data_IF_200475205172
#
_entry.id   IF_200475205172
#
_cell.length_a   1.000
_cell.length_b   1.000
_cell.length_c   1.000
_cell.angle_alpha   90.00
_cell.angle_beta   90.00
_cell.angle_gamma   90.00
#
_symmetry.space_group_name_H-M   'P 1'
#
loop_
_entity.id
_entity.type
_entity.pdbx_description
1 polymer ?
#
# COMPACT_ATOMS: atom_id res chain seq x y z
N UNK A 1 -9.39 -19.21 6.60
CA UNK A 1 -9.78 -17.55 6.05
C UNK A 1 -8.56 -16.90 6.61
N UNK A 2 -7.70 -16.25 6.99
CA UNK A 2 -6.83 -15.28 7.70
C UNK A 2 -7.71 -14.54 8.49
N UNK A 3 -6.89 -14.08 9.89
CA UNK A 3 -7.23 -12.95 10.91
C UNK A 3 -7.15 -11.43 9.62
N UNK A 4 -5.97 -11.45 9.29
CA UNK A 4 -5.96 -10.51 8.13
C UNK A 4 -6.46 -10.04 7.54
N UNK A 5 -7.31 -11.02 6.66
CA UNK A 5 -8.47 -11.00 5.54
C UNK A 5 -9.36 -10.49 5.74
N UNK A 6 -9.81 -11.02 7.34
CA UNK A 6 -11.43 -10.89 7.76
C UNK A 6 -11.20 -9.06 8.49
N UNK A 7 -10.03 -8.72 8.89
CA UNK A 7 -9.83 -7.33 9.47
C UNK A 7 -9.83 -6.61 8.36
N UNK A 8 -9.37 -6.93 6.90
CA UNK A 8 -9.57 -6.20 5.57
C UNK A 8 -11.24 -6.03 5.57
N UNK A 9 -11.94 -7.09 5.21
CA UNK A 9 -13.30 -7.43 4.93
C UNK A 9 -14.17 -6.53 5.83
N UNK A 10 -13.88 -6.46 6.98
CA UNK A 10 -14.54 -5.70 8.14
C UNK A 10 -14.43 -4.37 7.92
N UNK A 11 -12.91 -3.61 7.76
CA UNK A 11 -12.62 -2.41 7.07
C UNK A 11 -13.59 -2.27 5.61
N UNK A 12 -13.72 -2.66 4.66
CA UNK A 12 -14.36 -2.33 3.93
C UNK A 12 -15.98 -2.82 3.71
N UNK A 13 -16.52 -3.55 4.42
CA UNK A 13 -17.95 -4.10 5.20
C UNK A 13 -18.06 -5.36 3.93
N UNK A 14 -19.14 -6.39 4.50
CA UNK A 14 -19.03 -7.33 3.34
C UNK A 14 -19.73 -6.69 1.96
N UNK A 15 -19.62 -7.42 1.21
CA UNK A 15 -20.66 -7.10 -0.09
C UNK A 15 -21.42 -7.71 -0.37
N UNK A 16 -22.11 -7.95 0.70
CA UNK A 16 -23.70 -8.27 1.02
C UNK A 16 -24.58 -7.33 0.24
N UNK A 17 -25.13 -7.37 -1.12
CA UNK A 17 -25.92 -6.62 -1.67
C UNK A 17 -27.29 -6.18 -1.02
N UNK A 18 -27.36 -4.44 -0.86
CA UNK A 18 -28.47 -4.05 0.57
C UNK A 18 -27.85 -4.10 1.77
N UNK A 19 -26.84 -4.75 2.41
CA UNK A 19 -26.42 -4.15 3.72
C UNK A 19 -25.47 -3.31 3.57
N UNK A 20 -25.27 -2.20 4.38
CA UNK A 20 -24.57 -1.58 5.47
C UNK A 20 -24.28 -1.86 6.43
N UNK A 21 -23.21 -3.07 6.13
CA UNK A 21 -23.08 -3.98 7.28
C UNK A 21 -22.15 -3.62 8.27
N UNK A 22 -21.52 -4.18 9.39
CA UNK A 22 -20.15 -3.53 10.59
C UNK A 22 -19.07 -2.97 9.19
N UNK A 23 -18.88 -1.89 9.44
CA UNK A 23 -17.96 -1.59 8.92
C UNK A 23 -16.66 -0.72 9.47
N UNK A 24 -15.36 -0.70 9.54
CA UNK A 24 -14.72 0.68 9.82
C UNK A 24 -14.08 1.72 8.67
N UNK A 25 -14.78 2.54 8.77
CA UNK A 25 -13.71 4.11 8.16
C UNK A 25 -13.00 3.99 8.37
N UNK A 26 -12.04 3.83 9.27
CA UNK A 26 -10.82 3.98 9.49
C UNK A 26 -9.92 2.88 9.98
N UNK A 27 -9.22 2.78 9.40
CA UNK A 27 -8.15 1.14 10.11
C UNK A 27 -7.22 1.19 9.24
N UNK A 28 -5.70 1.14 9.70
CA UNK A 28 -4.47 0.56 8.99
C UNK A 28 -4.00 -1.16 9.42
N UNK A 29 -3.51 -1.51 8.49
CA UNK A 29 -2.84 -2.99 8.94
C UNK A 29 -1.72 -2.20 9.57
N UNK A 30 -0.59 -3.28 10.36
CA UNK A 30 0.93 -2.75 10.31
C UNK A 30 1.45 -2.90 9.46
N UNK A 31 3.11 -2.46 9.39
CA UNK A 31 3.85 -2.78 8.03
C UNK A 31 3.48 -4.05 8.09
N UNK A 32 3.75 -3.92 6.38
CA UNK A 32 3.55 -5.64 5.65
C UNK A 32 4.21 -5.66 4.80
N UNK A 33 5.28 -7.02 4.42
CA UNK A 33 5.66 -7.19 2.81
C UNK A 33 4.46 -6.21 2.12
N UNK A 34 5.43 -6.14 0.46
CA UNK A 34 4.60 -6.27 -1.20
C UNK A 34 3.87 -7.25 -1.37
N UNK A 35 4.26 -8.75 -0.91
CA UNK A 35 3.41 -9.79 -0.94
C UNK A 35 2.27 -10.28 0.07
N UNK A 36 2.39 -9.55 0.94
CA UNK A 36 1.12 -9.86 2.20
C UNK A 36 0.20 -8.27 1.74
N UNK A 37 0.96 -7.22 1.44
CA UNK A 37 0.01 -6.37 1.07
C UNK A 37 -0.92 -6.79 -0.16
N UNK A 38 -0.14 -7.39 -1.09
CA UNK A 38 -1.13 -7.32 -2.51
C UNK A 38 -2.12 -8.43 -1.95
N UNK A 39 -1.75 -9.55 -0.83
CA UNK A 39 -3.08 -10.43 -0.81
C UNK A 39 -4.07 -9.59 0.04
N UNK A 40 -3.37 -8.96 0.64
CA UNK A 40 -4.67 -8.23 1.70
C UNK A 40 -5.73 -7.12 0.80
N UNK A 41 -4.88 -6.76 -0.11
CA UNK A 41 -5.19 -5.56 -1.01
C UNK A 41 -6.32 -6.39 -2.05
N UNK A 42 -6.47 -7.27 -2.55
CA UNK A 42 -7.01 -8.48 -3.55
C UNK A 42 -8.54 -8.54 -2.72
N UNK A 43 -8.55 -8.98 -1.53
CA UNK A 43 -9.58 -9.23 -0.57
C UNK A 43 -10.93 -7.76 -0.98
N UNK A 44 -10.53 -6.42 -1.15
CA UNK A 44 -11.80 -5.60 -2.04
C UNK A 44 -11.46 -5.71 -3.53
N UNK A 45 -12.64 -6.22 -3.96
CA UNK A 45 -12.69 -6.31 -5.87
C UNK A 45 -12.67 -5.18 -6.11
N UNK A 46 -13.56 -4.33 -5.65
CA UNK A 46 -13.76 -3.46 -6.21
C UNK A 46 -14.01 -1.64 -5.11
N UNK A 47 -14.03 -0.80 -5.23
CA UNK A 47 -14.26 0.41 -4.25
C UNK A 47 -14.03 1.81 -4.96
N UNK A 48 -15.04 2.43 -5.69
CA UNK A 48 -15.10 3.78 -6.22
C UNK A 48 -13.82 3.46 -7.57
N UNK A 49 -12.83 3.97 -8.38
CA UNK A 49 -11.72 3.91 -9.02
C UNK A 49 -10.83 2.46 -8.51
N UNK A 50 -10.73 2.51 -7.14
CA UNK A 50 -9.99 1.37 -6.33
C UNK A 50 -10.52 -0.11 -7.01
N UNK A 51 -9.57 -0.63 -7.93
CA UNK A 51 -9.74 -2.35 -8.79
C UNK A 51 -8.44 -2.99 -7.49
N UNK A 52 -9.07 -3.55 -6.70
CA UNK A 52 -7.87 -4.49 -5.59
C UNK A 52 -6.95 -5.36 -6.51
N UNK A 53 -7.73 -6.16 -7.50
CA UNK A 53 -6.59 -7.14 -8.10
C UNK A 53 -5.40 -6.09 -8.85
N UNK A 54 -5.66 -5.02 -9.73
CA UNK A 54 -5.12 -3.98 -10.47
C UNK A 54 -3.76 -3.54 -9.37
N UNK A 55 -4.29 -3.13 -8.35
CA UNK A 55 -3.63 -2.51 -7.67
C UNK A 55 -2.69 -3.42 -6.50
N UNK A 56 -2.66 -4.46 -6.20
CA UNK A 56 -1.96 -5.67 -5.51
C UNK A 56 -0.99 -6.20 -6.95
N UNK A 57 -1.38 -6.00 -8.10
CA UNK A 57 -0.34 -6.59 -9.25
C UNK A 57 0.73 -5.01 -9.13
N UNK A 58 -0.05 -3.84 -8.92
CA UNK A 58 1.18 -2.67 -8.55
C UNK A 58 1.70 -2.51 -7.66
N UNK A 59 1.88 -3.19 -6.63
CA UNK A 59 2.18 -3.08 -5.25
C UNK A 59 3.55 -4.23 -5.44
N UNK A 60 3.26 -5.09 -5.73
CA UNK A 60 4.26 -6.19 -6.34
C UNK A 60 5.27 -5.92 -7.61
N UNK A 61 5.15 -5.10 -7.71
CA UNK A 61 6.24 -4.10 -8.76
C UNK A 61 7.70 -3.31 -7.78
N UNK A 62 7.36 -3.06 -6.84
CA UNK A 62 8.01 -2.67 -6.10
C UNK A 62 8.66 -3.72 -5.00
N UNK A 63 8.36 -4.70 -4.75
CA UNK A 63 9.06 -6.03 -3.99
C UNK A 63 10.32 -5.85 -4.47
N UNK A 64 11.19 -6.13 -2.87
CA UNK A 64 12.31 -5.82 -2.28
C UNK A 64 13.09 -4.33 -2.71
N UNK A 65 12.09 -3.35 -3.35
CA UNK A 65 12.52 -1.85 -3.03
C UNK A 65 12.15 -1.03 -2.23
N UNK A 66 11.29 -1.34 -1.34
CA UNK A 66 9.95 -0.46 -0.27
C UNK A 66 11.10 -1.21 1.01
N UNK A 67 10.64 -0.85 1.58
CA UNK A 67 11.10 -0.91 3.01
C UNK A 67 9.53 -1.75 3.61
N UNK A 68 8.46 -1.59 3.52
CA UNK A 68 6.96 -1.76 3.71
C UNK A 68 5.93 -1.07 3.31
N UNK A 69 4.61 -1.69 2.98
CA UNK A 69 3.41 -1.33 2.94
C UNK A 69 2.26 -1.22 3.68
N UNK A 70 1.86 -0.61 4.26
CA UNK A 70 0.76 -0.52 5.00
C UNK A 70 -0.50 0.12 4.02
N UNK A 71 -1.44 -0.86 3.95
CA UNK A 71 -3.26 -1.25 3.41
C UNK A 71 -4.45 -0.60 4.55
N UNK A 72 -5.49 0.21 4.42
CA UNK A 72 -6.52 1.00 5.02
C UNK A 72 -7.18 1.42 4.14
N UNK A 73 -8.16 2.19 5.23
CA UNK A 73 -9.06 2.76 4.64
C UNK A 73 -9.03 4.43 5.58
N UNK A 74 -9.48 5.11 4.74
CA UNK A 74 -9.73 6.32 5.58
C UNK A 74 -10.80 7.72 4.70
N UNK A 75 -11.89 7.02 4.89
CA UNK A 75 -13.11 6.89 4.19
C UNK A 75 -13.23 6.24 3.31
N UNK A 76 -11.86 6.42 2.19
CA UNK A 76 -11.87 5.38 1.26
C UNK A 76 -10.62 4.61 1.38
N UNK A 77 -10.04 3.41 0.23
CA UNK A 77 -9.07 2.93 0.04
C UNK A 77 -7.90 3.76 0.26
N UNK A 78 -6.74 3.68 1.47
CA UNK A 78 -5.22 4.05 0.91
C UNK A 78 -4.51 3.28 1.07
N UNK A 79 -3.08 3.51 0.62
CA UNK A 79 -2.06 2.80 0.70
C UNK A 79 -1.07 3.64 0.82
N UNK A 80 -0.17 3.10 2.30
CA UNK A 80 1.37 3.93 2.61
C UNK A 80 2.47 3.00 2.07
N UNK A 81 2.98 3.72 1.43
CA UNK A 81 4.43 3.05 1.15
C UNK A 81 5.94 3.87 1.59
N UNK A 82 6.48 2.90 2.66
CA UNK A 82 7.53 3.30 3.06
C UNK A 82 8.60 3.26 2.46
N UNK A 83 9.41 4.22 1.92
CA UNK A 83 10.94 4.30 1.21
C UNK A 83 11.69 3.94 2.31
N UNK A 84 13.10 2.75 1.68
CA UNK A 84 14.03 2.76 2.43
C UNK A 84 15.10 3.60 2.15
N UNK A 85 15.64 4.19 3.13
CA UNK A 85 16.71 5.25 3.28
C UNK A 85 18.48 4.27 3.03
N UNK A 86 18.23 3.11 3.74
CA UNK A 86 19.55 2.80 3.86
C UNK A 86 18.89 1.05 3.04
N UNK A 87 20.05 0.52 2.31
CA UNK A 87 20.30 -0.62 1.46
C UNK A 87 19.46 -1.82 2.68
N UNK A 88 19.58 -2.30 3.80
CA UNK A 88 19.65 -3.22 5.00
C UNK A 88 18.07 -2.48 4.85
N UNK A 89 17.65 -1.64 4.91
CA UNK A 89 15.95 -1.27 4.84
C UNK A 89 15.26 -1.79 4.16
N UNK A 90 15.23 -2.43 2.76
CA UNK A 90 14.61 -3.28 1.68
C UNK A 90 14.07 -4.37 2.22
N UNK A 91 12.70 -4.50 2.30
CA UNK A 91 12.03 -5.82 2.20
C UNK A 91 12.88 -6.91 2.12
N UNK A 92 12.53 -7.83 2.52
CA UNK A 92 13.01 -9.41 2.04
C UNK A 92 14.39 -9.58 3.28
N UNK A 93 15.36 -10.61 2.95
CA UNK A 93 16.40 -10.97 4.08
C UNK A 93 17.15 -10.03 4.53
N UNK A 94 17.47 -9.60 5.26
CA UNK A 94 18.59 -8.73 5.83
C UNK A 94 19.96 -8.78 5.47
N UNK A 95 20.75 -8.08 4.59
CA UNK A 95 21.89 -8.49 4.27
C UNK A 95 23.01 -8.70 5.63
N UNK A 96 23.55 -9.55 5.40
CA UNK A 96 24.87 -9.24 6.38
C UNK A 96 25.93 -7.56 6.32
N UNK A 97 25.73 -7.72 5.05
CA UNK A 97 26.99 -6.39 5.11
C UNK A 97 26.40 -5.22 5.61
N UNK A 98 27.34 -4.19 5.98
CA UNK A 98 26.53 -2.88 6.23
C UNK A 98 25.80 -2.31 5.00
N UNK A 99 24.36 -2.22 5.78
CA UNK A 99 24.03 -1.12 3.98
C UNK A 99 24.56 -0.13 4.00
N UNK A 100 24.13 0.64 2.70
CA UNK A 100 25.23 1.80 2.01
C UNK A 100 23.80 2.42 1.95
N UNK A 101 23.82 3.87 1.98
CA UNK A 101 22.75 4.95 1.90
C UNK A 101 22.63 5.31 0.27
N UNK A 102 21.10 4.93 0.29
CA UNK A 102 20.42 4.69 -0.92
C UNK A 102 20.46 6.45 -1.66
N UNK A 103 21.04 6.34 -2.45
CA UNK A 103 21.44 8.23 -3.17
C UNK A 103 19.71 8.60 -3.38
N UNK A 104 19.56 9.57 -3.16
CA UNK A 104 18.31 10.71 -3.77
C UNK A 104 18.01 10.85 -4.94
N UNK A 105 18.62 10.43 -6.04
CA UNK A 105 17.83 9.96 -7.23
C UNK A 105 17.85 8.71 -7.65
N UNK A 106 17.92 7.87 -6.82
CA UNK A 106 17.19 6.91 -6.78
C UNK A 106 15.89 6.74 -5.88
N UNK A 107 15.90 7.36 -5.15
CA UNK A 107 14.92 7.55 -4.22
C UNK A 107 13.90 8.19 -5.09
N UNK A 108 14.62 9.21 -5.80
CA UNK A 108 13.21 9.96 -6.84
C UNK A 108 12.61 9.28 -7.33
N UNK A 109 13.89 8.76 -8.47
CA UNK A 109 13.33 7.14 -9.56
C UNK A 109 11.77 6.53 -9.08
N UNK A 110 12.49 5.94 -7.59
CA UNK A 110 11.26 5.41 -7.37
C UNK A 110 9.71 5.58 -6.88
N UNK A 111 10.23 7.00 -6.06
CA UNK A 111 8.65 8.21 -6.27
C UNK A 111 7.87 8.21 -7.40
N UNK A 112 9.09 8.52 -8.63
CA UNK A 112 7.81 8.52 -9.91
C UNK A 112 7.10 7.20 -10.61
N UNK A 113 8.05 5.81 -10.18
CA UNK A 113 7.70 5.21 -10.79
C UNK A 113 6.27 4.93 -9.82
N UNK A 114 6.60 4.62 -8.22
CA UNK A 114 4.86 4.71 -7.59
C UNK A 114 3.90 5.51 -8.19
N UNK A 115 4.33 6.93 -8.50
CA UNK A 115 3.27 7.84 -9.22
C UNK A 115 3.06 7.35 -10.53
N UNK A 116 4.02 6.79 -11.57
CA UNK A 116 3.21 6.70 -12.47
C UNK A 116 2.57 4.90 -12.65
N UNK A 117 2.53 4.24 -11.74
CA UNK A 117 1.99 3.02 -11.27
C UNK A 117 0.53 3.20 -10.32
N UNK A 118 0.64 4.17 -9.81
CA UNK A 118 -0.70 4.39 -8.94
C UNK A 118 -1.76 5.54 -9.42
N UNK A 119 -0.93 6.48 -9.67
CA UNK A 119 -1.94 7.90 -10.35
C UNK A 119 -1.95 7.85 -11.73
N UNK A 120 -1.18 7.19 -12.63
CA UNK A 120 -1.39 7.04 -14.26
C UNK A 120 -2.21 5.79 -14.48
N UNK A 121 -1.51 4.65 -13.87
CA UNK A 121 -1.90 3.21 -14.48
C UNK A 121 -3.46 2.92 -13.63
N UNK A 122 -3.59 3.05 -11.98
CA UNK A 122 -4.24 2.36 -11.07
C UNK A 122 -5.48 3.81 -10.48
N UNK A 123 -5.59 5.09 -11.21
CA UNK A 123 -6.17 6.33 -11.13
C UNK A 123 -6.08 6.54 -9.23
N UNK A 124 -5.04 6.60 -8.79
CA UNK A 124 -5.31 7.37 -7.58
C UNK A 124 -5.55 8.87 -7.42
N UNK A 125 -5.91 8.99 -7.09
CA UNK A 125 -6.58 10.81 -6.81
C UNK A 125 -5.43 11.59 -6.07
N UNK A 126 -4.89 11.19 -5.00
CA UNK A 126 -3.75 11.45 -4.51
C UNK A 126 -2.70 10.76 -4.49
N UNK A 127 -1.87 11.52 -4.03
CA UNK A 127 -0.14 10.97 -4.23
C UNK A 127 0.57 12.15 -3.61
N UNK A 128 1.33 11.73 -2.21
CA UNK A 128 2.33 12.53 -1.93
C UNK A 128 3.20 12.29 -0.63
N UNK A 129 3.98 12.71 -0.12
CA UNK A 129 4.54 12.14 0.96
C UNK A 129 3.65 12.95 2.42
N UNK A 130 3.77 11.77 3.40
CA UNK A 130 2.62 11.53 4.65
C UNK A 130 3.56 12.92 5.52
N UNK A 131 2.33 13.57 6.47
CA UNK A 131 2.20 14.79 6.83
C UNK A 131 3.13 14.20 8.28
N UNK A 132 3.14 13.48 8.18
CA UNK A 132 4.05 12.90 9.76
C UNK A 132 5.48 12.01 9.46
N UNK A 133 5.40 11.44 8.37
CA UNK A 133 6.53 10.61 7.76
C UNK A 133 6.99 10.76 6.46
N UNK A 134 7.90 11.84 6.01
CA UNK A 134 8.14 12.07 4.85
C UNK A 134 8.98 11.37 3.74
N UNK A 135 8.93 10.01 4.43
CA UNK A 135 9.31 8.89 4.22
C UNK A 135 8.36 7.96 3.50
N UNK A 136 7.19 7.95 4.20
CA UNK A 136 6.38 7.43 3.80
C UNK A 136 4.88 7.87 2.66
N UNK A 137 4.91 7.45 1.19
CA UNK A 137 4.32 7.86 0.33
C UNK A 137 2.82 7.46 0.70
N UNK A 138 2.22 8.21 0.98
CA UNK A 138 0.42 8.10 0.82
C UNK A 138 -0.12 8.10 -0.44
N UNK A 139 -0.86 7.34 -0.88
CA UNK A 139 -1.95 6.74 -2.08
C UNK A 139 -3.06 6.40 -1.58
N UNK A 140 -4.03 7.41 -2.13
CA UNK A 140 -5.68 7.44 -1.57
C UNK A 140 -6.10 7.33 -3.36
N UNK A 141 -7.12 6.85 -3.14
CA UNK A 141 -8.36 6.73 -3.83
C UNK A 141 -9.71 7.45 -3.56
N UNK A 142 -10.54 8.09 -4.44
CA UNK A 142 -12.14 8.26 -4.04
C UNK A 142 -12.99 7.06 -4.17
N UNK A 143 -14.07 7.44 -3.39
CA UNK A 143 -15.06 6.31 -3.45
C UNK A 143 -16.37 7.06 -4.65
#
# INVERSE_FOLDING_TARGET
MNLAEQFVRIGFGPQVLGQRGFQSTKFLTPPLSTAQAAELVRVVPEYGSFRGAAVAEGIKQFAGRVSSVEFGREGSPVLYVQLPYWTHQREGPIPREKGARIPDEESNQLVEELRKVFVAGLGAEEFGPDTIDKRKIRIWWHH
#
